data_IF_279549984489
#
_entry.id   IF_279549984489
#
_cell.length_a   1.000
_cell.length_b   1.000
_cell.length_c   1.000
_cell.angle_alpha   90.00
_cell.angle_beta   90.00
_cell.angle_gamma   90.00
#
_symmetry.space_group_name_H-M   'P 1'
#
loop_
_entity.id
_entity.type
_entity.pdbx_description
1 polymer ?
#
# COMPACT_ATOMS: atom_id res chain seq x y z
N UNK A 1 10.22 14.90 -18.52
CA UNK A 1 11.01 14.42 -17.21
C UNK A 1 10.28 13.35 -16.43
N UNK A 2 10.53 11.92 -16.49
CA UNK A 2 9.51 10.88 -15.88
C UNK A 2 10.06 10.93 -14.40
N UNK A 3 8.94 11.10 -13.62
CA UNK A 3 8.73 11.03 -12.17
C UNK A 3 9.73 9.29 -11.94
N UNK A 4 10.79 9.56 -11.22
CA UNK A 4 11.80 8.24 -10.67
C UNK A 4 10.62 7.40 -10.08
N UNK A 5 10.46 6.13 -10.12
CA UNK A 5 10.09 4.96 -9.39
C UNK A 5 10.06 5.47 -7.32
N UNK A 6 8.85 5.64 -7.14
CA UNK A 6 9.40 5.99 -5.66
C UNK A 6 9.63 5.25 -4.88
N UNK A 7 10.06 3.83 -5.13
CA UNK A 7 10.66 2.83 -4.29
C UNK A 7 12.03 2.82 -4.58
N UNK A 8 12.33 2.89 -6.02
CA UNK A 8 13.56 3.06 -6.40
C UNK A 8 14.31 4.30 -5.93
N UNK A 9 13.77 5.54 -5.76
CA UNK A 9 14.02 6.72 -4.91
C UNK A 9 14.62 6.36 -3.68
N UNK A 10 13.59 5.78 -2.65
CA UNK A 10 13.70 5.36 -1.20
C UNK A 10 15.14 4.53 -1.04
N UNK A 11 15.09 3.36 -2.29
CA UNK A 11 16.46 2.70 -1.88
C UNK A 11 17.40 3.51 -2.46
N UNK A 12 17.81 4.32 -3.10
CA UNK A 12 19.03 4.90 -3.27
C UNK A 12 19.01 6.21 -1.77
N UNK A 13 17.75 6.65 -1.47
CA UNK A 13 18.19 7.38 -0.11
C UNK A 13 18.64 6.72 1.10
N UNK A 14 17.98 5.43 1.11
CA UNK A 14 18.57 4.01 2.37
C UNK A 14 19.58 3.58 1.76
N UNK A 15 20.13 3.50 0.46
CA UNK A 15 21.68 3.06 0.49
C UNK A 15 22.36 4.03 0.61
N UNK A 16 22.43 5.45 0.39
CA UNK A 16 23.04 6.29 0.73
C UNK A 16 23.42 6.90 2.15
N UNK A 17 22.44 6.89 2.89
CA UNK A 17 22.10 6.55 4.40
C UNK A 17 23.12 5.84 5.13
N UNK A 18 22.96 4.58 4.48
CA UNK A 18 23.78 2.93 4.79
C UNK A 18 25.39 3.41 4.68
N UNK A 19 26.08 4.09 3.23
CA UNK A 19 26.99 3.98 3.13
C UNK A 19 27.84 6.00 4.17
N UNK A 20 26.82 6.40 4.65
CA UNK A 20 27.07 7.64 5.41
C UNK A 20 27.38 6.81 6.76
N UNK A 21 26.77 5.96 7.31
CA UNK A 21 26.55 5.32 8.27
C UNK A 21 27.86 4.34 8.37
N UNK A 22 28.29 4.01 7.59
CA UNK A 22 29.46 2.70 7.60
C UNK A 22 30.67 3.96 7.52
N UNK A 23 30.79 4.98 6.89
CA UNK A 23 32.11 5.91 7.26
C UNK A 23 32.03 6.63 8.67
N UNK A 24 30.87 6.62 9.24
CA UNK A 24 31.12 7.48 10.48
C UNK A 24 31.44 6.64 11.91
N UNK A 25 31.02 4.83 11.22
CA UNK A 25 31.51 3.90 11.97
C UNK A 25 32.78 3.49 12.18
N UNK A 26 33.01 3.57 11.13
CA UNK A 26 34.52 3.22 10.57
C UNK A 26 35.57 4.53 11.56
N UNK A 27 34.99 5.89 11.21
CA UNK A 27 35.93 6.63 11.83
C UNK A 27 35.44 7.01 13.36
N UNK A 28 34.19 6.27 13.82
CA UNK A 28 34.15 6.35 15.40
C UNK A 28 35.36 5.01 16.05
N UNK A 29 35.59 3.73 15.11
CA UNK A 29 36.26 2.78 15.60
C UNK A 29 38.00 3.47 15.83
N UNK A 30 38.34 4.01 14.23
CA UNK A 30 39.30 4.90 14.93
C UNK A 30 39.70 5.73 16.06
N UNK A 31 38.67 6.57 16.17
CA UNK A 31 38.37 7.42 17.32
C UNK A 31 38.40 6.08 19.16
N UNK A 32 37.93 5.62 19.13
CA UNK A 32 37.73 4.38 19.96
C UNK A 32 39.28 3.75 20.15
N UNK A 33 40.33 3.57 19.18
CA UNK A 33 41.54 3.04 19.08
C UNK A 33 42.67 4.21 19.65
N UNK A 34 42.37 5.61 18.98
CA UNK A 34 43.40 6.57 19.44
C UNK A 34 42.83 7.60 20.65
N UNK A 35 42.16 7.02 21.92
CA UNK A 35 41.98 7.14 22.75
C UNK A 35 42.56 8.30 23.91
N UNK A 36 43.90 8.36 23.21
CA UNK A 36 45.11 9.47 23.71
C UNK A 36 45.36 10.71 23.29
N UNK A 37 44.56 10.92 21.99
CA UNK A 37 44.96 11.97 21.03
C UNK A 37 43.57 12.37 20.14
N UNK A 38 42.52 12.27 20.21
CA UNK A 38 41.46 12.69 20.10
C UNK A 38 40.38 13.50 21.13
N UNK A 39 40.45 14.48 20.36
CA UNK A 39 39.27 15.65 21.06
C UNK A 39 37.58 15.17 21.38
N UNK A 40 37.70 15.34 22.66
CA UNK A 40 36.17 14.83 23.55
C UNK A 40 34.96 15.19 22.25
N UNK A 41 35.09 16.67 21.57
CA UNK A 41 34.41 17.06 20.64
C UNK A 41 34.30 16.24 19.83
N UNK A 42 35.01 15.73 19.30
CA UNK A 42 34.82 14.88 17.54
C UNK A 42 34.06 13.51 18.44
N UNK A 43 34.92 13.42 18.87
CA UNK A 43 34.11 11.88 19.59
C UNK A 43 33.05 11.65 19.84
N UNK A 44 32.12 12.78 20.46
CA UNK A 44 30.89 13.38 21.00
C UNK A 44 30.18 13.68 19.14
N UNK A 45 30.45 14.14 18.63
CA UNK A 45 29.41 14.79 17.25
C UNK A 45 29.97 13.47 16.55
N UNK A 46 30.71 12.55 16.41
CA UNK A 46 30.81 11.23 15.62
C UNK A 46 29.69 10.56 15.65
N UNK A 47 29.58 10.27 17.26
CA UNK A 47 28.98 9.41 18.00
C UNK A 47 27.55 9.71 18.01
N UNK A 48 27.44 11.01 18.01
CA UNK A 48 25.74 11.51 17.96
C UNK A 48 25.59 11.49 16.04
N UNK A 49 26.58 11.64 15.59
CA UNK A 49 25.91 11.57 13.95
C UNK A 49 25.73 10.28 13.58
N UNK A 50 26.67 8.98 14.00
CA UNK A 50 26.60 7.77 14.15
C UNK A 50 24.82 7.22 14.09
N UNK A 51 24.48 7.61 15.86
CA UNK A 51 23.04 7.53 16.10
C UNK A 51 22.08 7.92 14.96
N UNK A 52 21.89 9.55 14.52
CA UNK A 52 21.16 9.96 13.63
C UNK A 52 20.63 9.25 12.93
N UNK A 53 22.10 8.90 11.81
CA UNK A 53 22.17 8.09 10.62
C UNK A 53 21.85 6.57 10.89
N UNK A 54 21.91 6.03 12.10
CA UNK A 54 20.71 4.33 12.24
C UNK A 54 19.38 4.86 12.47
N UNK A 55 19.48 5.99 13.05
CA UNK A 55 17.96 6.27 13.44
C UNK A 55 17.13 6.56 11.98
N UNK A 56 17.69 7.10 11.02
CA UNK A 56 16.97 7.51 9.96
C UNK A 56 16.75 5.92 9.06
N UNK A 57 17.22 5.51 9.25
CA UNK A 57 17.39 3.95 8.56
C UNK A 57 16.55 3.01 9.16
N UNK A 58 16.72 3.07 10.15
CA UNK A 58 15.12 1.82 11.15
C UNK A 58 13.93 2.98 11.63
N UNK A 59 13.60 3.86 10.96
CA UNK A 59 12.30 4.14 10.29
C UNK A 59 11.50 3.28 10.07
N UNK A 60 10.93 2.19 10.77
CA UNK A 60 10.01 1.67 10.47
C UNK A 60 8.82 2.29 10.49
N UNK A 61 8.04 2.09 9.38
CA UNK A 61 6.34 2.71 9.41
C UNK A 61 6.13 1.93 10.74
N UNK A 62 5.10 2.77 11.74
CA UNK A 62 4.13 2.46 12.35
C UNK A 62 3.38 0.93 12.06
N UNK A 63 3.45 -0.06 12.96
CA UNK A 63 2.59 -1.11 12.73
C UNK A 63 1.30 -0.88 12.60
N UNK A 64 0.85 0.21 13.10
CA UNK A 64 -0.64 0.61 12.93
C UNK A 64 -0.73 1.29 11.52
N UNK A 65 -0.07 1.83 10.82
CA UNK A 65 0.11 2.55 9.21
C UNK A 65 0.10 1.15 7.91
N UNK A 66 0.78 0.08 8.58
CA UNK A 66 0.28 -1.34 7.50
C UNK A 66 -1.07 -2.02 7.97
N UNK A 67 -1.20 -1.65 9.09
CA UNK A 67 -2.91 -2.30 9.40
C UNK A 67 -3.95 -1.32 9.10
N UNK A 68 -3.61 0.20 8.85
CA UNK A 68 -4.56 0.99 7.92
C UNK A 68 -4.84 0.46 6.72
N UNK A 69 -3.68 0.40 5.75
CA UNK A 69 -3.54 -0.22 4.72
C UNK A 69 -4.30 -1.14 4.41
N UNK A 70 -3.83 -2.50 4.96
CA UNK A 70 -4.68 -3.54 5.04
C UNK A 70 -6.64 -3.52 4.97
N UNK A 71 -6.75 -3.03 6.29
CA UNK A 71 -7.71 -2.87 6.64
C UNK A 71 -8.60 -1.74 5.09
N UNK A 72 -8.04 -0.88 4.94
CA UNK A 72 -8.40 -0.22 3.67
C UNK A 72 -8.64 -1.10 2.13
N UNK A 73 -7.34 -1.78 2.00
CA UNK A 73 -7.86 -2.53 1.02
C UNK A 73 -8.99 -3.59 1.08
N UNK A 74 -8.79 -4.03 2.30
CA UNK A 74 -10.53 -5.36 2.60
C UNK A 74 -11.84 -4.77 2.35
N UNK A 75 -11.58 -3.60 2.33
CA UNK A 75 -12.90 -2.34 2.14
C UNK A 75 -13.25 -2.16 1.13
N UNK A 76 -12.09 -1.67 0.55
CA UNK A 76 -11.52 -1.42 -0.94
C UNK A 76 -12.30 -2.80 -2.08
N UNK A 77 -11.50 -4.21 -1.36
CA UNK A 77 -12.32 -5.01 -2.29
C UNK A 77 -13.40 -5.76 -1.76
N UNK A 78 -14.22 -5.33 -0.80
CA UNK A 78 -15.39 -5.67 -0.47
C UNK A 78 -16.90 -4.58 -1.64
N UNK A 79 -16.13 -3.48 -1.51
CA UNK A 79 -16.99 -2.52 -2.47
C UNK A 79 -16.69 -2.84 -3.86
N UNK A 80 -15.37 -3.06 -4.34
CA UNK A 80 -15.42 -3.55 -5.81
C UNK A 80 -16.42 -4.99 -6.22
N UNK A 81 -16.23 -6.11 -5.18
CA UNK A 81 -17.22 -7.21 -5.10
C UNK A 81 -18.56 -6.77 -5.24
N UNK A 82 -18.86 -6.35 -4.34
CA UNK A 82 -20.50 -5.71 -3.90
C UNK A 82 -21.24 -4.91 -5.62
N UNK A 83 -20.20 -3.97 -6.06
CA UNK A 83 -20.59 -3.45 -7.00
C UNK A 83 -20.80 -4.27 -8.43
N UNK A 84 -19.37 -5.34 -8.22
CA UNK A 84 -19.35 -6.27 -9.48
C UNK A 84 -21.17 -7.18 -9.05
N UNK A 85 -21.20 -7.51 -8.07
CA UNK A 85 -22.38 -8.16 -7.68
C UNK A 85 -24.24 -7.66 -8.45
N UNK A 86 -23.79 -6.27 -8.06
CA UNK A 86 -24.88 -5.43 -8.74
C UNK A 86 -25.25 -4.94 -9.80
N UNK A 87 -23.76 -5.25 -10.81
CA UNK A 87 -23.67 -4.83 -12.17
C UNK A 87 -24.70 -6.12 -12.76
N UNK A 88 -23.81 -7.35 -12.09
CA UNK A 88 -25.10 -8.66 -12.45
C UNK A 88 -26.15 -8.72 -12.62
N UNK A 89 -26.96 -8.08 -11.22
CA UNK A 89 -28.22 -8.05 -11.27
C UNK A 89 -29.02 -7.01 -12.02
N UNK A 90 -28.58 -5.94 -11.80
CA UNK A 90 -29.06 -4.96 -13.17
C UNK A 90 -29.11 -5.40 -14.32
N UNK A 91 -28.08 -5.75 -14.93
CA UNK A 91 -27.92 -6.34 -16.44
C UNK A 91 -28.50 -7.39 -16.50
N UNK A 92 -29.21 -8.60 -15.82
CA UNK A 92 -30.64 -9.46 -15.83
C UNK A 92 -31.83 -9.10 -15.61
N UNK A 93 -32.16 -7.97 -15.27
CA UNK A 93 -33.13 -7.05 -14.87
C UNK A 93 -33.51 -6.39 -16.56
N UNK A 94 -32.40 -6.14 -16.91
CA UNK A 94 -32.60 -5.52 -18.62
C UNK A 94 -33.01 -6.17 -19.87
N UNK A 95 -32.77 -7.12 -19.53
CA UNK A 95 -33.53 -8.30 -21.13
C UNK A 95 -34.85 -8.09 -21.62
N UNK A 96 -34.94 -7.40 -22.48
CA UNK A 96 -36.28 -6.65 -22.75
C UNK A 96 -37.44 -8.15 -23.08
N UNK A 97 -38.29 -7.91 -22.08
CA UNK A 97 -39.41 -8.50 -22.95
C UNK A 97 -40.17 -9.06 -24.15
N UNK A 98 -39.38 -9.91 -24.55
CA UNK A 98 -39.53 -9.91 -26.39
C UNK A 98 -40.48 -11.14 -26.37
N UNK A 99 -41.97 -11.28 -26.25
CA UNK A 99 -42.51 -12.21 -26.71
C UNK A 99 -43.81 -12.29 -25.61
N UNK A 100 -44.74 -12.13 -25.69
CA UNK A 100 -46.28 -12.48 -25.35
C UNK A 100 -47.42 -11.71 -26.44
N UNK A 101 -47.27 -12.22 -27.54
CA UNK A 101 -48.67 -12.25 -28.68
C UNK A 101 -49.31 -12.77 -27.82
N UNK A 102 -51.07 -12.62 -27.79
CA UNK A 102 -51.69 -13.51 -28.25
C UNK A 102 -52.86 -14.36 -26.64
N UNK A 103 -53.71 -13.56 -26.41
CA UNK A 103 -55.40 -14.55 -26.46
C UNK A 103 -56.01 -13.57 -25.31
N UNK A 104 -56.92 -12.70 -25.99
CA UNK A 104 -58.06 -12.39 -24.88
C UNK A 104 -59.38 -12.79 -25.79
N UNK A 105 -60.17 -13.41 -25.66
CA UNK A 105 -60.96 -13.74 -26.29
C UNK A 105 -62.02 -15.06 -25.50
N UNK A 106 -62.72 -14.76 -24.64
CA UNK A 106 -63.92 -15.12 -24.39
C UNK A 106 -63.85 -17.05 -24.09
N UNK A 107 -64.46 -17.33 -23.52
CA UNK A 107 -65.42 -18.79 -22.87
C UNK A 107 -66.44 -18.56 -23.87
N UNK A 108 -66.95 -19.62 -24.49
CA UNK A 108 -68.03 -20.39 -24.22
C UNK A 108 -68.47 -21.23 -24.65
N UNK A 109 -68.80 -22.34 -23.37
CA UNK A 109 -69.11 -23.28 -23.35
C UNK A 109 -70.36 -24.37 -23.85
N UNK A 110 -70.57 -25.24 -24.64
CA UNK A 110 -70.98 -26.02 -24.54
C UNK A 110 -71.16 -27.06 -25.54
N UNK A 111 -70.55 -28.35 -25.58
CA UNK A 111 -71.35 -29.61 -26.38
C UNK A 111 -72.32 -30.50 -25.52
N UNK A 112 -73.48 -29.99 -26.33
CA UNK A 112 -74.86 -31.04 -26.26
C UNK A 112 -75.49 -31.17 -27.18
N UNK A 113 -75.45 -33.01 -27.76
CA UNK A 113 -76.00 -33.03 -28.67
C UNK A 113 -76.58 -32.89 -30.20
#
# INVERSE_FOLDING_TARGET
MALEDPFSAVRGEVQKAVNTARGLYERWGELLRETHVVSTEEFDWTTNELRNSLRSIDQKPPPERYGQLREELVSANSRYVEEQQLHQQVGSRQRPRAGAGGQGYALQRQGQM
#
